data_IF_749863779402
#
_entry.id   IF_749863779402
#
_cell.length_a   1.000
_cell.length_b   1.000
_cell.length_c   1.000
_cell.angle_alpha   90.00
_cell.angle_beta   90.00
_cell.angle_gamma   90.00
#
_symmetry.space_group_name_H-M   'P 1'
#
loop_
_entity.id
_entity.type
_entity.pdbx_description
1 polymer ?
#
# COMPACT_ATOMS: atom_id res chain seq x y z
N UNK A 1 -8.28 33.98 126.67
CA UNK A 1 -9.27 35.12 125.37
C UNK A 1 -8.99 35.35 124.45
N UNK A 2 -7.56 36.64 123.80
CA UNK A 2 -6.97 36.98 122.78
C UNK A 2 -6.02 36.04 122.33
N UNK A 3 -5.11 35.01 122.64
CA UNK A 3 -4.86 33.90 121.94
C UNK A 3 -5.37 32.81 120.78
N UNK A 4 -6.86 32.58 121.81
CA UNK A 4 -8.19 32.26 121.10
C UNK A 4 -8.29 32.70 119.71
N UNK A 5 -8.41 34.34 120.28
CA UNK A 5 -8.88 34.94 119.22
C UNK A 5 -7.85 35.01 118.07
N UNK A 6 -6.70 35.40 118.38
CA UNK A 6 -5.60 35.33 117.20
C UNK A 6 -5.36 33.71 116.57
N UNK A 7 -5.67 32.86 117.13
CA UNK A 7 -5.47 31.34 116.66
C UNK A 7 -6.96 31.47 115.49
N UNK A 8 -8.41 31.68 115.71
CA UNK A 8 -9.37 31.81 114.96
C UNK A 8 -8.78 32.65 113.78
N UNK A 9 -8.47 34.13 113.93
CA UNK A 9 -7.91 35.10 112.75
C UNK A 9 -7.15 34.23 112.15
N UNK A 10 -6.07 34.12 112.13
CA UNK A 10 -5.04 32.96 111.41
C UNK A 10 -5.46 32.30 111.05
N UNK A 11 -6.39 31.02 111.59
CA UNK A 11 -7.00 30.31 110.86
C UNK A 11 -8.08 30.47 109.61
N UNK A 12 -8.82 31.58 109.85
CA UNK A 12 -9.37 32.34 108.98
C UNK A 12 -8.63 32.65 107.49
N UNK A 13 -7.46 33.49 107.61
CA UNK A 13 -6.48 33.84 107.02
C UNK A 13 -6.02 33.21 106.42
N UNK A 14 -5.65 31.67 106.67
CA UNK A 14 -4.48 30.77 106.10
C UNK A 14 -5.97 30.16 105.40
N UNK A 15 -7.14 29.65 105.78
CA UNK A 15 -8.17 29.24 104.82
C UNK A 15 -8.20 29.92 104.10
N UNK A 16 -8.57 31.25 103.95
CA UNK A 16 -9.08 32.05 102.61
C UNK A 16 -8.13 32.88 101.94
N UNK A 17 -6.21 32.48 102.15
CA UNK A 17 -5.32 32.46 101.19
C UNK A 17 -5.21 31.14 100.59
N UNK A 18 -5.26 29.90 101.37
CA UNK A 18 -5.51 28.57 100.58
C UNK A 18 -6.44 28.56 99.64
N UNK A 19 -7.78 28.64 99.65
CA UNK A 19 -9.04 28.65 99.12
C UNK A 19 -8.93 29.31 98.23
N UNK A 20 -8.21 30.60 98.20
CA UNK A 20 -7.81 31.94 96.92
C UNK A 20 -6.61 31.07 96.56
N UNK A 21 -5.67 30.81 96.70
CA UNK A 21 -4.15 30.06 95.99
C UNK A 21 -5.14 28.32 95.16
N UNK A 22 -5.63 28.25 95.41
CA UNK A 22 -6.15 26.75 94.78
C UNK A 22 -7.21 26.76 93.77
N UNK A 23 -8.78 27.79 94.64
CA UNK A 23 -9.54 27.57 93.53
C UNK A 23 -9.52 28.81 92.34
N UNK A 24 -8.67 29.75 91.95
CA UNK A 24 -8.86 30.52 91.50
C UNK A 24 -8.38 29.70 90.25
N UNK A 25 -6.68 29.32 90.43
CA UNK A 25 -5.80 28.43 89.25
C UNK A 25 -7.03 27.10 88.68
N UNK A 26 -7.85 26.39 89.84
CA UNK A 26 -9.01 25.47 89.31
C UNK A 26 -9.82 25.85 88.68
N UNK A 27 -10.24 26.65 88.77
CA UNK A 27 -10.90 27.39 87.44
C UNK A 27 -11.03 28.06 86.02
N UNK A 28 -9.63 28.35 86.38
CA UNK A 28 -8.70 28.40 85.07
C UNK A 28 -8.24 27.43 84.10
N UNK A 29 -8.10 26.34 84.88
CA UNK A 29 -8.12 24.92 84.80
C UNK A 29 -9.37 24.57 83.61
N UNK A 30 -10.64 24.34 84.30
CA UNK A 30 -12.10 24.05 84.21
C UNK A 30 -12.00 24.98 82.94
N UNK A 31 -11.89 26.14 83.18
CA UNK A 31 -12.46 26.96 81.89
C UNK A 31 -11.63 26.54 80.36
N UNK A 32 -10.32 25.98 80.79
CA UNK A 32 -9.64 26.12 79.34
C UNK A 32 -9.94 24.87 78.82
N UNK A 33 -10.00 23.90 80.03
CA UNK A 33 -10.89 22.29 79.19
C UNK A 33 -12.10 22.44 78.75
N UNK A 34 -13.16 23.60 78.96
CA UNK A 34 -14.00 23.55 78.41
C UNK A 34 -14.13 24.53 77.14
N UNK A 35 -12.75 25.53 77.47
CA UNK A 35 -12.85 26.18 75.53
C UNK A 35 -12.38 24.70 74.70
N UNK A 36 -11.06 24.30 75.62
CA UNK A 36 -10.80 22.84 74.41
C UNK A 36 -11.65 21.78 73.84
N UNK A 37 -12.57 21.54 74.82
CA UNK A 37 -13.95 20.85 74.51
C UNK A 37 -14.80 21.64 73.85
N UNK A 38 -14.61 22.71 73.57
CA UNK A 38 -15.41 23.75 72.85
C UNK A 38 -14.81 23.66 71.07
N UNK A 39 -13.52 23.18 71.04
CA UNK A 39 -12.69 23.67 69.70
C UNK A 39 -12.34 24.93 69.77
N UNK A 40 -11.91 25.78 70.97
CA UNK A 40 -11.19 26.64 70.87
C UNK A 40 -9.89 26.35 71.51
N UNK A 41 -8.80 26.19 70.42
CA UNK A 41 -7.55 25.85 70.94
C UNK A 41 -6.69 26.87 71.09
N UNK A 42 -7.15 28.77 70.74
CA UNK A 42 -6.48 29.92 70.59
C UNK A 42 -5.25 30.30 71.52
N UNK A 43 -5.60 29.47 73.02
CA UNK A 43 -4.76 30.65 74.00
C UNK A 43 -4.44 28.65 75.00
N UNK A 44 -2.84 28.96 74.98
CA UNK A 44 -2.50 28.14 76.29
C UNK A 44 -1.67 29.27 77.09
N UNK A 45 -2.83 28.97 78.32
CA UNK A 45 -2.40 29.68 79.41
C UNK A 45 -1.09 28.95 80.24
N UNK A 46 -0.07 29.32 80.35
CA UNK A 46 1.19 28.77 80.42
C UNK A 46 1.44 29.26 82.28
N UNK A 47 1.73 28.50 83.25
CA UNK A 47 1.81 28.76 84.55
C UNK A 47 3.10 28.92 84.96
N UNK A 48 3.49 29.92 85.59
CA UNK A 48 5.06 29.83 86.39
C UNK A 48 5.06 29.01 87.39
N UNK A 49 4.16 28.68 88.31
CA UNK A 49 3.96 28.15 89.15
C UNK A 49 4.65 26.59 89.29
N UNK A 50 5.33 26.33 89.88
CA UNK A 50 6.18 25.05 90.26
C UNK A 50 4.82 24.05 91.37
N UNK A 51 4.06 24.18 91.48
CA UNK A 51 3.19 23.01 92.24
C UNK A 51 2.23 22.22 91.34
N UNK A 52 1.63 21.34 92.48
CA UNK A 52 1.04 20.52 91.09
C UNK A 52 0.10 21.18 90.19
N UNK A 53 -0.63 22.03 90.59
CA UNK A 53 -1.92 22.98 89.68
C UNK A 53 -0.79 23.89 88.81
N UNK A 54 -0.03 23.70 88.83
CA UNK A 54 1.10 24.77 87.80
C UNK A 54 1.27 23.11 87.00
N UNK A 55 1.43 22.42 87.26
CA UNK A 55 1.78 21.14 86.16
C UNK A 55 0.74 20.38 85.39
N UNK A 56 -0.46 20.63 86.16
CA UNK A 56 -2.03 20.38 85.67
C UNK A 56 -2.31 21.63 84.50
N UNK A 57 -2.22 22.25 85.10
CA UNK A 57 -1.92 23.90 84.08
C UNK A 57 -1.29 23.66 82.57
N UNK A 58 0.36 23.37 83.06
CA UNK A 58 1.04 23.28 81.97
C UNK A 58 0.92 22.13 81.05
N UNK A 59 0.19 20.74 81.78
CA UNK A 59 -0.16 19.58 80.98
C UNK A 59 -1.53 19.86 80.27
N UNK A 60 -2.16 20.83 80.54
CA UNK A 60 -3.85 20.74 80.04
C UNK A 60 -2.88 21.92 78.41
N UNK A 61 -1.85 23.06 78.47
CA UNK A 61 -1.50 23.76 77.78
C UNK A 61 -0.83 23.25 76.73
N UNK A 62 -0.05 21.81 77.16
CA UNK A 62 0.80 20.89 76.81
C UNK A 62 -0.42 20.23 75.64
N UNK A 63 -1.31 19.81 76.27
CA UNK A 63 -2.51 18.88 75.30
C UNK A 63 -3.18 19.67 73.88
N UNK A 64 -3.19 21.10 74.60
CA UNK A 64 -3.97 22.12 73.77
C UNK A 64 -3.00 22.64 72.61
N UNK A 65 -1.85 22.50 72.70
CA UNK A 65 -1.16 22.81 72.10
C UNK A 65 -0.48 21.40 70.84
N UNK A 66 -0.83 20.39 71.43
CA UNK A 66 -0.97 19.04 70.88
C UNK A 66 -1.54 18.87 69.99
N UNK A 67 -3.18 19.08 70.09
CA UNK A 67 -4.33 19.11 69.84
C UNK A 67 -4.41 20.39 68.29
N UNK A 68 -4.11 21.32 68.76
CA UNK A 68 -4.13 22.27 67.84
C UNK A 68 -2.86 22.23 66.89
N UNK A 69 -1.37 21.52 66.78
CA UNK A 69 -0.55 21.30 65.75
C UNK A 69 -1.37 20.11 64.85
N UNK A 70 -1.93 19.36 65.80
CA UNK A 70 -2.97 17.31 65.01
C UNK A 70 -3.96 18.57 63.74
N UNK A 71 -4.84 18.69 64.18
CA UNK A 71 -5.52 20.03 63.70
C UNK A 71 -4.94 20.31 62.29
N UNK A 72 -4.29 21.32 62.49
CA UNK A 72 -3.07 22.12 61.50
C UNK A 72 -2.63 21.09 60.45
N UNK A 73 -2.22 19.77 61.06
CA UNK A 73 -1.45 18.98 59.88
C UNK A 73 -3.05 18.00 59.71
N UNK A 74 -3.76 17.81 59.74
CA UNK A 74 -5.44 17.34 59.46
C UNK A 74 -5.54 18.49 57.97
N UNK A 75 -5.96 19.86 58.50
CA UNK A 75 -6.34 20.48 57.55
C UNK A 75 -4.89 21.21 56.30
N UNK A 76 -3.78 20.60 56.49
CA UNK A 76 -3.05 20.45 55.49
C UNK A 76 -2.98 19.29 54.55
N UNK A 77 -3.56 18.00 55.25
CA UNK A 77 -3.95 17.10 54.39
C UNK A 77 -4.81 16.89 53.77
N UNK A 78 -6.23 17.31 54.31
CA UNK A 78 -7.55 17.75 53.46
C UNK A 78 -6.95 18.49 52.34
N UNK A 79 -6.60 19.67 52.40
CA UNK A 79 -6.11 20.20 51.36
C UNK A 79 -5.35 20.02 50.34
N UNK A 80 -4.32 18.89 50.67
CA UNK A 80 -3.51 18.38 50.12
C UNK A 80 -4.46 17.27 48.99
N UNK A 81 -4.96 16.61 49.62
CA UNK A 81 -6.05 15.35 49.03
C UNK A 81 -7.20 16.19 48.12
N UNK A 82 -7.60 17.61 48.32
CA UNK A 82 -8.52 18.36 47.75
C UNK A 82 -7.74 18.56 46.61
N UNK A 83 -6.26 19.24 46.42
CA UNK A 83 -5.27 19.63 45.12
C UNK A 83 -5.45 18.33 44.30
N UNK A 84 -4.78 17.04 44.89
CA UNK A 84 -4.92 16.11 44.12
C UNK A 84 -5.97 15.23 43.61
N UNK A 85 -7.31 15.88 44.22
CA UNK A 85 -8.36 15.11 43.63
C UNK A 85 -8.94 16.22 42.45
N UNK A 86 -9.02 17.53 42.59
CA UNK A 86 -8.66 18.40 41.02
C UNK A 86 -7.57 18.18 40.27
N UNK A 87 -6.75 17.50 40.16
CA UNK A 87 -5.40 17.27 39.55
C UNK A 87 -6.35 15.81 38.68
N UNK A 88 -6.58 15.00 39.59
CA UNK A 88 -7.10 13.67 38.87
C UNK A 88 -8.53 14.05 37.97
N UNK A 89 -9.32 14.92 38.46
CA UNK A 89 -10.53 15.28 37.56
C UNK A 89 -10.39 16.25 36.54
N UNK A 90 -9.10 17.11 36.77
CA UNK A 90 -8.68 17.58 35.50
C UNK A 90 -8.30 15.94 34.56
N UNK A 91 -7.23 15.19 34.85
CA UNK A 91 -6.70 14.55 34.15
C UNK A 91 -7.47 13.62 33.81
N UNK A 92 -8.65 13.10 34.47
CA UNK A 92 -9.91 12.37 33.43
C UNK A 92 -10.36 12.82 32.98
N UNK A 93 -10.77 14.52 32.96
CA UNK A 93 -11.21 15.46 31.61
C UNK A 93 -10.52 15.24 29.90
N UNK A 94 -9.14 15.42 30.67
CA UNK A 94 -8.13 14.90 29.31
C UNK A 94 -7.89 13.70 28.78
N UNK A 95 -8.43 12.60 29.87
CA UNK A 95 -8.33 11.20 29.32
C UNK A 95 -9.45 10.51 28.41
N UNK A 96 -10.69 11.56 28.62
CA UNK A 96 -11.82 11.48 27.86
C UNK A 96 -12.31 12.38 26.51
N UNK A 97 -11.61 13.44 26.37
CA UNK A 97 -11.50 13.99 25.63
C UNK A 97 -10.56 13.30 24.09
N UNK A 98 -9.35 12.85 24.72
CA UNK A 98 -8.38 11.79 24.23
C UNK A 98 -9.23 10.30 23.74
N UNK A 99 -9.78 9.58 24.62
CA UNK A 99 -10.78 8.89 24.44
C UNK A 99 -11.17 8.95 23.39
N UNK A 100 -12.46 9.75 23.23
CA UNK A 100 -13.18 10.29 22.17
C UNK A 100 -12.75 10.89 20.83
N UNK A 101 -11.51 11.36 20.55
CA UNK A 101 -10.53 11.45 19.70
C UNK A 101 -9.87 9.86 19.17
N UNK A 102 -9.37 9.01 20.03
CA UNK A 102 -9.15 7.72 19.25
C UNK A 102 -10.52 7.23 19.16
N UNK A 103 -11.67 7.11 19.91
CA UNK A 103 -12.85 6.55 19.02
C UNK A 103 -13.14 6.83 17.33
N UNK A 104 -13.06 8.71 16.90
CA UNK A 104 -13.28 8.47 15.81
C UNK A 104 -12.07 8.22 14.87
N UNK A 105 -10.59 8.04 15.10
CA UNK A 105 -9.84 7.81 14.60
C UNK A 105 -9.77 6.32 14.13
N UNK A 106 -10.10 5.25 14.95
CA UNK A 106 -10.20 4.04 14.71
C UNK A 106 -11.59 3.97 13.66
N UNK A 107 -12.77 4.67 13.96
CA UNK A 107 -13.82 4.82 13.23
C UNK A 107 -13.35 4.64 11.68
N UNK A 108 -12.43 6.17 11.83
CA UNK A 108 -11.74 6.57 10.22
C UNK A 108 -11.09 5.65 9.66
N UNK A 109 -10.15 4.82 10.22
CA UNK A 109 -9.13 3.88 10.02
C UNK A 109 -10.01 2.57 9.52
N UNK A 110 -11.15 2.29 10.27
CA UNK A 110 -11.59 1.00 10.27
C UNK A 110 -12.67 1.26 8.36
N UNK A 111 -12.96 2.30 8.37
CA UNK A 111 -13.86 2.78 6.91
C UNK A 111 -12.79 2.80 5.97
N UNK A 112 -11.46 3.32 6.26
CA UNK A 112 -9.99 3.30 5.11
C UNK A 112 -9.68 2.08 4.84
N UNK A 113 -9.68 0.99 6.07
CA UNK A 113 -9.35 -0.40 5.40
C UNK A 113 -10.46 -0.89 4.88
N UNK A 114 -11.55 -0.60 4.96
CA UNK A 114 -12.68 -1.55 3.79
C UNK A 114 -13.06 -0.97 2.79
N UNK A 115 -12.34 0.19 2.33
CA UNK A 115 -11.75 0.98 1.05
C UNK A 115 -10.75 0.05 0.83
N UNK A 116 -9.39 0.20 0.98
CA UNK A 116 -8.39 -0.64 0.82
C UNK A 116 -8.74 -1.79 0.72
N UNK A 117 -9.56 -2.82 1.39
CA UNK A 117 -9.80 -4.24 1.47
C UNK A 117 -10.34 -4.43 -0.57
N UNK A 118 -11.53 -3.62 -0.22
CA UNK A 118 -12.07 -3.27 -1.84
C UNK A 118 -11.42 -3.40 -3.21
N UNK A 119 -10.39 -2.11 -2.68
CA UNK A 119 -9.34 -1.98 -3.94
C UNK A 119 -8.18 -2.98 -4.25
N UNK A 120 -7.41 -3.65 -3.01
CA UNK A 120 -6.61 -4.80 -3.05
C UNK A 120 -7.44 -6.31 -3.98
N UNK A 121 -8.62 -6.43 -3.56
CA UNK A 121 -9.68 -7.72 -4.25
C UNK A 121 -9.33 -7.18 -5.54
N UNK A 122 -10.42 -5.72 -6.33
CA UNK A 122 -10.40 -5.65 -7.45
C UNK A 122 -8.77 -6.18 -7.53
N UNK A 123 -8.01 -5.04 -7.64
CA UNK A 123 -6.76 -5.50 -8.23
C UNK A 123 -6.10 -7.18 -8.12
N UNK A 124 -6.45 -7.99 -7.06
CA UNK A 124 -6.28 -9.05 -7.71
C UNK A 124 -7.32 -9.98 -8.63
N UNK A 125 -8.77 -9.29 -8.81
CA UNK A 125 -9.44 -9.43 -10.10
C UNK A 125 -8.81 -9.33 -11.55
N UNK A 126 -8.29 -8.12 -11.53
CA UNK A 126 -7.81 -7.20 -12.35
C UNK A 126 -6.86 -7.87 -13.23
N UNK A 127 -5.65 -8.62 -12.06
CA UNK A 127 -4.42 -9.12 -12.52
C UNK A 127 -5.21 -10.94 -12.93
N UNK A 128 -6.05 -11.38 -12.71
CA UNK A 128 -6.44 -12.19 -13.28
C UNK A 128 -7.07 -12.58 -14.46
N UNK A 129 -8.01 -11.16 -14.84
CA UNK A 129 -8.36 -10.85 -15.94
C UNK A 129 -7.43 -10.42 -17.09
N UNK A 130 -6.50 -9.69 -16.99
CA UNK A 130 -5.49 -9.57 -17.17
C UNK A 130 -4.53 -10.69 -18.04
N UNK A 131 -4.15 -11.49 -17.17
CA UNK A 131 -3.16 -12.61 -17.28
C UNK A 131 -4.23 -13.74 -18.59
N UNK A 132 -5.43 -13.90 -18.46
CA UNK A 132 -6.62 -14.00 -19.60
C UNK A 132 -6.39 -13.59 -20.66
N UNK A 133 -6.66 -12.13 -20.88
CA UNK A 133 -6.35 -11.54 -22.27
C UNK A 133 -5.20 -11.74 -22.24
N UNK A 134 -3.53 -11.79 -21.86
CA UNK A 134 -2.49 -12.20 -22.32
C UNK A 134 -2.24 -13.49 -22.68
N UNK A 135 -3.13 -14.35 -22.32
CA UNK A 135 -3.03 -16.10 -23.08
C UNK A 135 -3.64 -16.17 -24.10
N UNK A 136 -4.96 -15.25 -24.19
CA UNK A 136 -5.41 -14.72 -25.71
C UNK A 136 -4.70 -14.38 -26.85
N UNK A 137 -4.87 -13.40 -25.68
CA UNK A 137 -3.59 -12.73 -27.18
C UNK A 137 -1.76 -13.71 -27.48
N UNK A 138 -1.38 -14.42 -26.89
CA UNK A 138 -0.41 -15.58 -26.70
C UNK A 138 -1.07 -16.40 -28.08
N UNK A 139 -1.45 -16.89 -27.94
CA UNK A 139 -2.80 -18.28 -28.89
C UNK A 139 -2.69 -17.70 -29.74
N UNK A 140 -3.20 -15.88 -30.40
CA UNK A 140 -3.28 -15.58 -31.23
C UNK A 140 -2.28 -14.91 -31.70
N UNK A 141 -1.21 -14.71 -31.44
CA UNK A 141 0.23 -14.40 -31.86
C UNK A 141 0.97 -15.91 -32.27
N UNK A 142 0.33 -17.33 -31.67
CA UNK A 142 1.08 -18.28 -32.08
C UNK A 142 0.44 -18.58 -33.07
N UNK A 143 -0.86 -18.30 -33.49
CA UNK A 143 -1.50 -18.85 -34.66
C UNK A 143 -1.26 -18.03 -35.62
N UNK A 144 -0.99 -16.89 -36.05
CA UNK A 144 -0.16 -15.81 -36.57
C UNK A 144 1.14 -16.30 -37.01
N UNK A 145 2.02 -16.70 -36.03
CA UNK A 145 3.25 -17.06 -36.32
C UNK A 145 3.13 -18.39 -37.08
N UNK A 146 2.32 -19.18 -37.20
CA UNK A 146 1.78 -20.69 -38.28
C UNK A 146 1.64 -20.23 -39.62
N UNK A 147 0.56 -19.33 -39.36
CA UNK A 147 -0.01 -18.70 -40.70
C UNK A 147 1.17 -17.87 -41.45
N UNK A 148 2.15 -17.18 -40.73
CA UNK A 148 3.17 -16.85 -41.46
C UNK A 148 4.26 -17.58 -42.12
N UNK A 149 4.35 -18.83 -41.50
CA UNK A 149 5.29 -20.04 -41.85
C UNK A 149 4.76 -20.84 -43.15
N UNK A 150 2.99 -21.01 -43.28
CA UNK A 150 2.84 -21.24 -44.69
C UNK A 150 2.73 -20.41 -45.44
N UNK A 151 2.97 -18.87 -45.47
CA UNK A 151 2.91 -18.09 -46.25
C UNK A 151 4.63 -18.10 -47.00
N UNK A 152 5.34 -18.08 -46.26
CA UNK A 152 6.75 -18.39 -46.63
C UNK A 152 7.33 -19.69 -47.18
N UNK A 153 6.33 -20.87 -47.10
CA UNK A 153 6.31 -22.28 -47.57
C UNK A 153 6.06 -22.00 -48.83
N UNK A 154 4.52 -21.20 -49.03
CA UNK A 154 3.48 -20.75 -50.53
C UNK A 154 5.07 -20.35 -51.37
N UNK A 155 5.63 -18.79 -50.72
CA UNK A 155 6.58 -18.09 -51.69
C UNK A 155 7.66 -19.00 -51.81
N UNK A 156 8.38 -19.63 -50.96
CA UNK A 156 9.38 -20.85 -51.55
C UNK A 156 8.90 -21.45 -52.92
N UNK A 157 7.40 -22.01 -53.06
CA UNK A 157 7.15 -22.92 -53.71
C UNK A 157 6.63 -22.40 -55.34
N UNK A 158 6.67 -20.96 -55.31
CA UNK A 158 6.36 -19.83 -56.15
C UNK A 158 7.78 -19.87 -56.50
N UNK A 159 8.58 -19.28 -55.91
CA UNK A 159 9.85 -19.17 -56.46
C UNK A 159 10.20 -20.12 -57.40
N UNK A 160 10.32 -21.35 -56.63
CA UNK A 160 10.27 -22.75 -57.46
C UNK A 160 10.07 -22.59 -59.09
N UNK A 161 8.68 -22.76 -58.50
CA UNK A 161 7.79 -22.83 -59.91
C UNK A 161 8.14 -21.63 -61.06
N UNK A 162 8.19 -20.48 -60.99
CA UNK A 162 9.20 -19.34 -61.59
C UNK A 162 10.20 -20.01 -62.02
N UNK A 163 11.35 -20.57 -61.36
CA UNK A 163 12.65 -20.78 -61.71
C UNK A 163 12.23 -22.19 -63.18
N UNK A 164 11.64 -22.86 -62.55
CA UNK A 164 11.48 -23.48 -63.68
C UNK A 164 10.78 -23.35 -65.36
N UNK A 165 10.33 -21.80 -64.82
CA UNK A 165 9.73 -20.91 -66.18
C UNK A 165 10.64 -20.41 -66.71
N UNK A 166 11.32 -19.84 -65.99
CA UNK A 166 12.57 -19.64 -66.67
C UNK A 166 13.20 -20.37 -67.31
N UNK A 167 13.59 -21.50 -67.28
CA UNK A 167 14.26 -22.67 -67.84
C UNK A 167 13.54 -23.14 -69.27
N UNK A 168 12.33 -23.07 -68.95
CA UNK A 168 11.76 -23.26 -70.03
C UNK A 168 11.42 -22.11 -71.37
N UNK A 169 11.55 -20.91 -70.69
CA UNK A 169 11.80 -19.78 -71.81
C UNK A 169 13.44 -19.61 -72.63
N UNK A 170 14.31 -20.05 -71.28
CA UNK A 170 15.37 -20.20 -72.16
C UNK A 170 15.43 -21.20 -73.25
N UNK A 171 15.20 -22.57 -72.84
CA UNK A 171 14.54 -23.61 -74.16
C UNK A 171 14.07 -23.02 -75.39
N UNK A 172 13.08 -22.10 -75.06
CA UNK A 172 11.86 -21.68 -76.29
C UNK A 172 12.65 -21.18 -76.87
N UNK A 173 13.50 -19.60 -76.35
CA UNK A 173 14.13 -19.26 -77.15
C UNK A 173 15.54 -19.20 -78.18
N UNK A 174 16.10 -20.31 -77.34
CA UNK A 174 16.73 -21.22 -78.31
C UNK A 174 16.26 -22.05 -79.10
N UNK A 175 15.18 -22.66 -79.01
CA UNK A 175 14.04 -23.29 -79.98
C UNK A 175 13.92 -22.53 -81.32
N UNK A 176 13.63 -21.10 -80.59
CA UNK A 176 13.13 -19.83 -81.60
C UNK A 176 14.36 -19.29 -82.51
N UNK A 177 15.96 -19.55 -81.90
CA UNK A 177 17.08 -19.29 -82.47
C UNK A 177 17.41 -20.24 -83.18
N UNK A 178 17.29 -21.54 -82.58
CA UNK A 178 17.66 -22.78 -83.80
C UNK A 178 16.72 -22.87 -85.22
N UNK A 179 15.22 -22.61 -84.77
CA UNK A 179 14.37 -22.65 -86.13
C UNK A 179 14.94 -20.86 -87.40
N UNK A 180 15.28 -19.78 -86.71
CA UNK A 180 15.63 -18.57 -87.31
C UNK A 180 16.95 -19.15 -88.32
N UNK A 181 17.81 -19.72 -88.01
CA UNK A 181 19.27 -20.31 -88.42
C UNK A 181 18.80 -21.57 -89.67
N UNK A 182 17.75 -22.14 -89.18
CA UNK A 182 17.08 -22.99 -90.30
C UNK A 182 16.50 -22.54 -91.12
N UNK A 183 15.59 -21.92 -91.14
CA UNK A 183 14.68 -20.90 -92.37
C UNK A 183 15.71 -19.75 -92.85
N UNK A 184 16.69 -19.42 -92.25
CA UNK A 184 17.94 -18.74 -93.32
C UNK A 184 18.32 -19.94 -94.25
N UNK A 185 19.20 -20.97 -93.92
CA UNK A 185 19.64 -22.05 -94.45
C UNK A 185 18.93 -22.42 -95.72
N UNK A 186 17.63 -22.58 -95.23
CA UNK A 186 16.10 -23.28 -96.53
C UNK A 186 16.34 -21.94 -97.47
N UNK A 187 15.81 -20.62 -97.31
CA UNK A 187 16.01 -19.24 -97.94
C UNK A 187 17.25 -19.83 -98.84
N UNK A 188 18.24 -19.70 -98.60
CA UNK A 188 19.76 -19.50 -99.16
C UNK A 188 19.55 -20.77 -100.10
N UNK A 189 19.43 -22.15 -99.90
CA UNK A 189 19.20 -22.91 -100.97
C UNK A 189 17.84 -22.71 -101.81
N UNK A 190 16.74 -22.15 -101.20
CA UNK A 190 15.85 -21.87 -102.45
C UNK A 190 16.51 -20.60 -103.53
N UNK A 191 17.21 -19.57 -102.70
CA UNK A 191 17.48 -18.77 -103.83
C UNK A 191 18.79 -19.47 -104.68
N UNK A 192 19.28 -20.69 -104.17
CA UNK A 192 19.87 -21.45 -105.14
C UNK A 192 19.28 -22.21 -106.52
N UNK A 193 18.24 -22.39 -106.27
CA UNK A 193 17.25 -23.41 -106.99
C UNK A 193 16.78 -22.51 -108.16
N UNK A 194 17.01 -21.03 -108.14
CA UNK A 194 15.99 -20.23 -109.10
C UNK A 194 14.88 -19.89 -108.68
N UNK A 195 13.99 -20.22 -110.23
CA UNK A 195 12.87 -19.91 -110.46
C UNK A 195 12.07 -21.05 -109.61
N UNK A 196 12.51 -22.31 -109.56
CA UNK A 196 11.64 -23.63 -109.07
C UNK A 196 11.70 -23.48 -107.62
N UNK A 197 12.81 -22.70 -106.77
CA UNK A 197 12.65 -22.14 -105.51
C UNK A 197 11.72 -21.13 -105.04
N UNK A 198 11.09 -20.32 -105.98
CA UNK A 198 10.53 -19.17 -104.92
C UNK A 198 9.44 -19.56 -104.28
N UNK A 199 8.26 -20.55 -104.40
CA UNK A 199 7.31 -20.65 -103.26
C UNK A 199 8.11 -21.28 -101.99
N UNK A 200 9.22 -22.30 -101.84
CA UNK A 200 10.17 -22.47 -100.86
C UNK A 200 10.89 -21.05 -99.85
N UNK A 201 11.38 -20.02 -100.83
CA UNK A 201 11.74 -19.20 -100.32
C UNK A 201 10.88 -18.33 -99.54
N UNK A 202 9.68 -17.67 -100.37
CA UNK A 202 8.37 -17.32 -99.17
C UNK A 202 8.18 -18.25 -97.64
N UNK A 203 7.65 -19.75 -98.29
CA UNK A 203 7.69 -20.19 -96.80
C UNK A 203 9.07 -19.93 -95.53
N UNK A 204 9.89 -20.03 -96.39
CA UNK A 204 11.28 -19.84 -95.15
C UNK A 204 11.34 -18.44 -94.69
N UNK A 205 10.88 -17.22 -95.49
CA UNK A 205 11.20 -15.86 -94.86
C UNK A 205 10.02 -15.79 -94.06
N UNK A 206 8.97 -16.46 -93.99
CA UNK A 206 7.37 -16.67 -92.41
C UNK A 206 8.09 -17.47 -91.72
N UNK A 207 8.62 -18.65 -92.09
CA UNK A 207 8.64 -19.03 -90.86
C UNK A 207 9.96 -18.38 -89.88
N UNK A 208 10.85 -18.00 -90.80
CA UNK A 208 11.80 -17.00 -90.02
C UNK A 208 11.80 -15.73 -89.09
N UNK A 209 10.62 -15.13 -90.07
CA UNK A 209 9.80 -14.19 -89.03
C UNK A 209 9.31 -14.58 -87.57
N UNK A 210 8.12 -15.29 -88.12
CA UNK A 210 7.52 -16.67 -87.08
C UNK A 210 8.69 -17.17 -85.60
N UNK A 211 10.09 -17.40 -86.17
CA UNK A 211 10.96 -17.47 -85.34
C UNK A 211 11.18 -16.47 -84.32
N UNK A 212 11.53 -15.21 -85.31
CA UNK A 212 12.46 -13.88 -84.42
C UNK A 212 10.71 -13.65 -83.57
N UNK A 213 9.80 -13.89 -84.13
CA UNK A 213 8.10 -13.24 -83.12
C UNK A 213 8.50 -14.24 -81.68
N UNK A 214 8.68 -15.17 -81.45
CA UNK A 214 9.02 -16.65 -80.35
C UNK A 214 10.21 -16.46 -79.90
N UNK A 215 11.28 -15.52 -80.26
CA UNK A 215 12.25 -15.62 -79.71
C UNK A 215 12.00 -13.80 -78.84
N UNK A 216 11.04 -13.29 -79.42
CA UNK A 216 11.23 -12.17 -78.95
C UNK A 216 9.58 -11.86 -77.45
N UNK A 217 8.89 -12.89 -77.81
CA UNK A 217 7.87 -13.04 -76.79
C UNK A 217 8.30 -13.84 -75.80
N UNK A 218 9.43 -15.16 -75.70
CA UNK A 218 10.06 -15.66 -74.97
C UNK A 218 11.10 -14.57 -73.92
N UNK A 219 11.54 -13.56 -74.42
CA UNK A 219 12.68 -12.30 -73.91
C UNK A 219 11.85 -11.76 -73.22
N UNK A 220 10.18 -11.49 -73.66
CA UNK A 220 9.26 -10.77 -72.51
C UNK A 220 8.73 -11.40 -71.58
N UNK A 221 8.75 -12.51 -72.01
CA UNK A 221 8.39 -13.75 -70.73
C UNK A 221 9.53 -13.69 -69.09
N UNK A 222 10.70 -14.15 -69.74
CA UNK A 222 11.91 -14.09 -69.39
C UNK A 222 11.92 -12.93 -68.37
N UNK A 223 11.70 -11.77 -68.84
CA UNK A 223 11.46 -10.01 -67.84
C UNK A 223 10.80 -10.25 -67.45
N UNK A 224 9.62 -10.39 -67.09
CA UNK A 224 8.17 -10.89 -66.26
C UNK A 224 8.51 -11.89 -65.33
N UNK A 225 9.04 -13.20 -65.37
CA UNK A 225 9.54 -14.16 -64.80
C UNK A 225 10.30 -13.95 -63.68
N UNK A 226 11.78 -13.16 -64.14
CA UNK A 226 12.60 -12.16 -63.25
C UNK A 226 11.92 -11.00 -62.56
N UNK A 227 11.27 -10.31 -62.88
CA UNK A 227 10.31 -9.40 -62.20
C UNK A 227 9.60 -10.37 -60.92
N UNK A 228 9.11 -10.83 -61.20
CA UNK A 228 8.14 -12.05 -60.67
C UNK A 228 9.09 -12.70 -59.03
N UNK A 229 10.22 -13.39 -59.90
CA UNK A 229 11.13 -13.49 -58.56
C UNK A 229 11.49 -12.72 -57.91
N UNK A 230 12.14 -11.54 -58.49
CA UNK A 230 12.36 -10.46 -57.43
C UNK A 230 11.10 -9.85 -56.09
N UNK A 231 9.90 -9.90 -56.92
CA UNK A 231 9.07 -9.79 -55.87
C UNK A 231 8.87 -10.40 -55.19
N UNK A 232 8.68 -12.10 -54.76
CA UNK A 232 8.38 -12.96 -54.28
C UNK A 232 9.63 -12.81 -53.09
N UNK A 233 11.12 -12.89 -53.80
CA UNK A 233 12.04 -12.55 -52.44
C UNK A 233 12.03 -11.70 -51.86
N UNK A 234 11.20 -10.67 -51.93
CA UNK A 234 11.28 -9.31 -51.39
C UNK A 234 10.20 -9.51 -50.50
N UNK A 235 8.90 -10.38 -50.89
CA UNK A 235 7.81 -10.53 -49.89
C UNK A 235 7.59 -11.82 -48.88
N UNK A 236 9.12 -12.49 -49.56
CA UNK A 236 9.91 -13.53 -48.61
C UNK A 236 10.30 -12.92 -47.32
N UNK A 237 10.90 -12.21 -47.53
CA UNK A 237 11.86 -11.33 -46.66
C UNK A 237 10.99 -10.74 -45.49
N UNK A 238 9.93 -9.93 -46.04
CA UNK A 238 8.65 -8.98 -45.51
C UNK A 238 7.97 -10.23 -44.28
N UNK A 239 7.99 -11.05 -45.03
CA UNK A 239 6.90 -12.44 -44.26
C UNK A 239 7.59 -12.90 -42.94
N UNK A 240 8.69 -13.09 -43.26
CA UNK A 240 9.89 -13.43 -42.15
C UNK A 240 10.01 -12.70 -41.34
N UNK A 241 10.63 -11.50 -41.37
CA UNK A 241 10.10 -10.55 -40.35
C UNK A 241 8.69 -10.22 -39.43
N UNK A 242 8.00 -10.54 -40.28
CA UNK A 242 6.97 -10.83 -39.61
C UNK A 242 6.30 -11.54 -38.70
N UNK A 243 7.16 -12.96 -38.84
CA UNK A 243 6.99 -13.96 -38.48
C UNK A 243 8.28 -13.50 -36.69
N UNK A 244 9.27 -13.06 -37.13
CA UNK A 244 10.00 -12.84 -36.06
C UNK A 244 9.75 -11.50 -35.18
N UNK A 245 8.75 -10.48 -35.24
CA UNK A 245 8.10 -9.89 -34.73
C UNK A 245 6.33 -10.42 -33.91
N UNK A 246 6.23 -11.50 -34.43
CA UNK A 246 5.10 -12.62 -34.00
C UNK A 246 5.50 -13.35 -32.33
N UNK A 247 6.90 -13.60 -32.75
CA UNK A 247 7.51 -14.48 -31.77
C UNK A 247 8.45 -13.34 -30.53
N UNK A 248 8.65 -12.27 -31.25
CA UNK A 248 8.58 -10.77 -30.05
C UNK A 248 7.55 -10.61 -29.25
N UNK A 249 6.16 -10.72 -30.20
CA UNK A 249 4.93 -10.93 -29.55
C UNK A 249 4.61 -11.55 -28.24
N UNK A 250 4.81 -12.89 -28.20
CA UNK A 250 4.80 -14.15 -27.32
C UNK A 250 5.66 -13.57 -26.42
N UNK A 251 6.76 -13.79 -26.65
CA UNK A 251 7.76 -13.39 -25.43
C UNK A 251 7.11 -12.09 -24.33
N UNK A 252 6.89 -11.04 -25.08
CA UNK A 252 6.47 -9.73 -24.35
C UNK A 252 4.90 -10.41 -23.64
N UNK A 253 4.16 -10.77 -24.14
CA UNK A 253 2.99 -11.06 -23.58
C UNK A 253 2.77 -12.28 -22.40
N UNK A 254 4.37 -13.25 -22.34
CA UNK A 254 4.60 -13.99 -21.13
C UNK A 254 4.66 -13.69 -20.59
N UNK A 255 5.79 -12.12 -20.12
CA UNK A 255 6.30 -11.77 -19.61
C UNK A 255 5.27 -10.46 -18.94
N UNK A 256 3.83 -9.64 -19.39
CA UNK A 256 3.05 -9.64 -18.96
C UNK A 256 2.34 -10.14 -18.10
N UNK A 257 2.02 -11.87 -18.23
CA UNK A 257 1.27 -12.95 -17.96
C UNK A 257 2.13 -13.33 -16.36
N UNK A 258 3.44 -13.51 -16.60
CA UNK A 258 4.42 -13.36 -15.12
C UNK A 258 4.35 -12.30 -14.27
N UNK A 259 4.12 -10.81 -14.85
CA UNK A 259 4.02 -9.74 -14.06
C UNK A 259 2.55 -10.06 -13.66
N UNK A 260 1.38 -10.13 -13.74
CA UNK A 260 0.37 -10.26 -13.60
C UNK A 260 -0.08 -11.64 -12.45
N UNK A 261 0.61 -13.05 -12.89
CA UNK A 261 0.69 -13.86 -11.60
C UNK A 261 1.79 -13.02 -9.91
N UNK A 262 2.56 -12.00 -10.12
CA UNK A 262 3.00 -11.90 -9.26
C UNK A 262 2.53 -10.31 -8.47
N UNK A 263 1.36 -9.49 -9.23
CA UNK A 263 0.29 -8.67 -9.02
C UNK A 263 -0.66 -9.52 -7.44
N UNK A 264 -1.08 -10.39 -8.55
CA UNK A 264 -2.34 -11.66 -7.73
C UNK A 264 -1.58 -12.19 -6.70
N UNK A 265 -0.63 -12.52 -6.67
CA UNK A 265 0.24 -13.00 -5.30
C UNK A 265 0.29 -11.86 -4.30
N UNK A 266 0.89 -10.85 -4.70
CA UNK A 266 0.66 -9.81 -3.82
C UNK A 266 -0.46 -9.42 -3.02
N UNK A 267 -1.09 -8.85 -3.78
CA UNK A 267 -2.83 -8.69 -3.73
C UNK A 267 -3.13 -9.54 -2.56
N UNK A 268 -2.71 -10.85 -2.84
CA UNK A 268 -3.48 -11.78 -1.80
C UNK A 268 -2.35 -12.13 -0.32
N UNK A 269 -1.36 -11.35 -0.44
CA UNK A 269 -0.57 -11.29 0.64
C UNK A 269 -1.23 -10.15 1.15
N UNK A 270 -1.45 -9.21 0.76
CA UNK A 270 -2.22 -7.70 0.91
C UNK A 270 -3.34 -7.99 1.65
N UNK A 271 -4.13 -8.66 1.14
CA UNK A 271 -5.17 -9.05 1.70
C UNK A 271 -5.10 -9.95 2.60
N UNK A 272 -4.20 -10.18 3.22
CA UNK A 272 -4.09 -11.21 4.56
C UNK A 272 -3.27 -9.93 5.34
N UNK A 273 -2.69 -8.98 5.15
CA UNK A 273 -1.66 -8.10 6.33
C UNK A 273 -3.40 -6.93 6.55
N UNK A 274 -4.09 -7.12 5.51
CA UNK A 274 -4.77 -5.93 6.02
C UNK A 274 -5.74 -7.09 7.11
N UNK A 275 -6.15 -7.92 7.10
CA UNK A 275 -7.35 -9.20 7.49
C UNK A 275 -6.31 -8.90 9.14
N UNK A 276 -4.90 -8.90 9.36
CA UNK A 276 -4.53 -8.82 11.14
C UNK A 276 -4.36 -7.36 11.08
N UNK A 277 -4.32 -5.94 10.55
CA UNK A 277 -4.37 -4.68 10.88
C UNK A 277 -6.01 -4.68 11.60
N UNK A 278 -6.74 -5.43 10.37
CA UNK A 278 -8.74 -5.46 10.66
C UNK A 278 -8.61 -5.76 12.18
N UNK A 279 -7.77 -6.97 12.54
CA UNK A 279 -7.88 -7.74 13.91
C UNK A 279 -7.56 -6.77 15.45
N UNK A 280 -6.41 -5.87 14.60
CA UNK A 280 -5.69 -5.11 15.63
C UNK A 280 -6.60 -3.82 16.14
N UNK A 281 -7.23 -3.46 15.14
CA UNK A 281 -8.13 -2.23 15.24
C UNK A 281 -9.25 -2.75 16.01
N UNK A 282 -9.75 -4.02 15.88
CA UNK A 282 -11.25 -4.20 16.78
C UNK A 282 -10.50 -4.34 18.16
N UNK A 283 -9.30 -4.34 18.53
CA UNK A 283 -8.63 -4.66 19.87
C UNK A 283 -8.43 -3.18 20.27
N UNK A 284 -8.41 -2.18 19.22
CA UNK A 284 -7.99 -0.55 19.95
C UNK A 284 -8.94 0.10 20.38
N UNK A 285 -10.33 -0.90 19.39
CA UNK A 285 -11.55 0.11 19.75
C UNK A 285 -12.41 -0.88 21.35
N UNK A 286 -11.93 -2.10 21.16
CA UNK A 286 -12.24 -2.72 22.47
C UNK A 286 -11.34 -1.85 24.10
N UNK A 287 -10.20 -1.34 23.46
CA UNK A 287 -9.69 -0.97 24.60
C UNK A 287 -9.78 0.62 25.05
N UNK A 288 -10.08 1.52 23.44
CA UNK A 288 -11.13 2.75 23.75
C UNK A 288 -12.26 2.17 24.50
N UNK A 289 -13.09 1.44 24.02
CA UNK A 289 -14.45 1.44 24.98
C UNK A 289 -14.12 1.24 26.24
N UNK A 290 -13.33 0.57 26.76
CA UNK A 290 -13.00 0.53 28.41
C UNK A 290 -12.53 1.31 28.81
N UNK A 291 -11.36 2.11 28.07
CA UNK A 291 -10.95 3.17 28.49
C UNK A 291 -12.62 4.01 29.04
N UNK A 292 -13.22 4.47 27.99
CA UNK A 292 -14.46 5.22 28.16
C UNK A 292 -15.38 5.08 29.32
N UNK A 293 -15.31 3.71 29.37
CA UNK A 293 -16.09 3.46 30.80
C UNK A 293 -15.29 3.27 32.15
N UNK A 294 -13.94 3.38 32.07
CA UNK A 294 -13.27 3.91 32.90
C UNK A 294 -13.21 5.88 33.42
N UNK A 295 -13.27 5.86 32.94
CA UNK A 295 -13.61 7.88 32.81
C UNK A 295 -14.93 8.36 32.70
N UNK A 296 -16.44 7.80 32.37
CA UNK A 296 -17.59 7.64 32.95
C UNK A 296 -17.59 7.25 34.35
#
# INVERSE_FOLDING_TARGET
GVTTLIAIIAGVLIAWRITLQITRPLHSTLAMAERIAGGDLRQAQTSTRRDELGQLLNAVAAMSQNLRTMIEKIQMGVSQVSTASAEIAAGNTDLSSRTEQQAAAVEETAASMEQLTATVKQNADNAHHANQLATDASQTAQQGGKLVENVVSTMRDISSSSQRIAEITTLINGIAFQTNILALNAAVEAARAGEQGRGFSVVASEVRSLASRSAQAAKEIEGLIAESVSRVKTGTELVESTGNTMEQIVRSVTHVRDIMAEIAAASDEQTRGIAQIGQAIVEMDHTTQQNAALVE
#
